data_IF_919546216649
#
_entry.id   IF_919546216649
#
_cell.length_a   1.000
_cell.length_b   1.000
_cell.length_c   1.000
_cell.angle_alpha   90.00
_cell.angle_beta   90.00
_cell.angle_gamma   90.00
#
_symmetry.space_group_name_H-M   'P 1'
#
loop_
_entity.id
_entity.type
_entity.pdbx_description
1 polymer ?
#
# COMPACT_ATOMS: atom_id res chain seq x y z
N UNK A 1 10.11 -80.64 -14.81
CA UNK A 1 10.19 -79.55 -13.01
C UNK A 1 10.61 -78.70 -12.98
N UNK A 2 11.01 -77.49 -13.61
CA UNK A 2 11.23 -76.23 -13.91
C UNK A 2 10.30 -75.17 -13.60
N UNK A 3 9.08 -75.17 -14.23
CA UNK A 3 7.93 -74.55 -14.12
C UNK A 3 7.26 -74.03 -12.78
N UNK A 4 7.69 -74.87 -11.93
CA UNK A 4 7.23 -74.61 -10.45
C UNK A 4 8.15 -73.75 -9.88
N UNK A 5 9.41 -73.91 -9.68
CA UNK A 5 10.55 -72.06 -9.40
C UNK A 5 10.12 -71.01 -9.14
N UNK A 6 10.01 -70.92 -11.27
CA UNK A 6 9.56 -69.53 -11.35
C UNK A 6 8.49 -68.59 -10.52
N UNK A 7 7.12 -69.93 -10.48
CA UNK A 7 6.29 -69.44 -9.88
C UNK A 7 6.53 -68.74 -8.36
N UNK A 8 7.39 -69.49 -7.44
CA UNK A 8 7.67 -69.78 -6.16
C UNK A 8 8.63 -68.42 -5.80
N UNK A 9 9.21 -68.18 -6.49
CA UNK A 9 10.21 -66.68 -7.01
C UNK A 9 9.47 -65.72 -6.66
N UNK A 10 8.56 -65.39 -8.00
CA UNK A 10 7.47 -64.59 -8.06
C UNK A 10 6.63 -64.14 -6.76
N UNK A 11 6.34 -64.97 -6.25
CA UNK A 11 5.50 -64.35 -5.00
C UNK A 11 6.32 -63.76 -3.48
N UNK A 12 7.45 -64.59 -3.53
CA UNK A 12 8.74 -63.81 -2.56
C UNK A 12 8.93 -62.69 -3.09
N UNK A 13 8.99 -62.30 -4.62
CA UNK A 13 9.55 -61.18 -4.43
C UNK A 13 7.97 -60.12 -4.53
N UNK A 14 7.19 -60.57 -4.65
CA UNK A 14 6.02 -59.43 -4.38
C UNK A 14 5.21 -59.42 -2.79
N UNK A 15 6.01 -60.27 -2.26
CA UNK A 15 5.71 -60.45 -0.78
C UNK A 15 7.10 -59.48 -0.16
N UNK A 16 8.35 -59.36 -0.61
CA UNK A 16 9.36 -58.93 0.20
C UNK A 16 8.99 -57.39 -0.65
N UNK A 17 8.63 -57.39 -2.01
CA UNK A 17 8.29 -55.88 -2.38
C UNK A 17 6.90 -54.85 -1.19
N UNK A 18 5.55 -55.58 -0.93
CA UNK A 18 4.72 -55.18 -0.11
C UNK A 18 5.27 -55.20 1.51
N UNK A 19 6.19 -55.85 1.73
CA UNK A 19 6.77 -55.60 3.15
C UNK A 19 7.68 -54.39 3.19
N UNK A 20 8.12 -53.96 2.33
CA UNK A 20 9.45 -52.74 2.02
C UNK A 20 8.29 -51.52 1.90
N UNK A 21 7.00 -51.73 1.43
CA UNK A 21 6.23 -50.81 1.10
C UNK A 21 5.60 -50.29 2.47
N UNK A 22 5.06 -51.12 3.55
CA UNK A 22 4.30 -51.47 4.09
C UNK A 22 5.52 -50.42 5.36
N UNK A 23 6.61 -51.11 5.52
CA UNK A 23 7.55 -50.29 6.10
C UNK A 23 7.96 -49.04 5.54
N UNK A 24 8.07 -48.80 4.72
CA UNK A 24 8.50 -47.14 4.16
C UNK A 24 6.89 -46.47 4.64
N UNK A 25 5.20 -47.10 4.54
CA UNK A 25 4.40 -46.04 5.37
C UNK A 25 4.55 -46.01 6.50
N UNK A 26 4.92 -46.92 7.08
CA UNK A 26 5.23 -46.85 8.52
C UNK A 26 6.19 -45.76 8.97
N UNK A 27 7.24 -46.02 8.52
CA UNK A 27 8.22 -44.98 8.51
C UNK A 27 8.15 -43.92 8.23
N UNK A 28 7.47 -43.39 7.47
CA UNK A 28 6.71 -42.10 6.74
C UNK A 28 5.53 -41.54 7.97
N UNK A 29 4.65 -42.50 7.57
CA UNK A 29 3.80 -42.11 9.06
C UNK A 29 4.56 -41.50 10.96
N UNK A 30 5.65 -42.57 11.14
CA UNK A 30 6.16 -41.90 12.24
C UNK A 30 7.05 -41.03 12.17
N UNK A 31 8.23 -40.34 11.10
CA UNK A 31 8.62 -39.09 10.76
C UNK A 31 7.28 -37.50 10.54
N UNK A 32 6.39 -38.25 10.00
CA UNK A 32 5.37 -37.00 10.01
C UNK A 32 4.56 -36.82 11.52
N UNK A 33 5.00 -37.91 12.54
CA UNK A 33 4.27 -37.71 13.69
C UNK A 33 5.42 -37.04 14.52
N UNK A 34 6.81 -37.51 14.54
CA UNK A 34 7.89 -36.61 14.86
C UNK A 34 8.38 -35.10 14.58
N UNK A 35 7.67 -34.48 13.01
CA UNK A 35 7.33 -33.06 13.05
C UNK A 35 7.33 -32.14 14.22
N UNK A 36 8.09 -31.07 14.50
CA UNK A 36 7.97 -30.31 15.74
C UNK A 36 6.89 -29.51 14.95
N UNK A 37 5.84 -29.68 15.87
CA UNK A 37 4.72 -28.68 15.75
C UNK A 37 4.81 -27.52 15.87
N UNK A 38 4.75 -26.93 15.08
CA UNK A 38 5.11 -25.06 14.58
C UNK A 38 4.26 -24.75 15.54
N UNK A 39 4.91 -24.17 17.02
CA UNK A 39 4.53 -23.51 17.87
C UNK A 39 4.28 -21.71 17.50
N UNK A 40 3.19 -21.51 17.60
CA UNK A 40 2.90 -19.74 17.55
C UNK A 40 4.00 -18.89 17.90
N UNK A 41 4.56 -17.98 17.25
CA UNK A 41 5.15 -17.44 18.47
C UNK A 41 4.83 -16.54 19.43
N UNK A 42 5.40 -17.08 20.45
CA UNK A 42 4.40 -16.47 21.63
C UNK A 42 4.48 -14.56 21.69
N UNK A 43 3.16 -14.09 22.45
CA UNK A 43 2.94 -13.10 22.28
C UNK A 43 4.55 -12.05 22.94
N UNK A 44 5.28 -11.61 22.21
CA UNK A 44 6.21 -10.51 22.97
C UNK A 44 5.15 -9.64 23.86
N UNK A 45 6.07 -9.88 25.32
CA UNK A 45 5.31 -8.56 26.39
C UNK A 45 5.53 -7.59 25.81
N UNK A 46 4.33 -7.30 25.73
CA UNK A 46 3.63 -5.82 25.39
C UNK A 46 4.72 -4.94 26.49
N UNK A 47 6.05 -4.49 26.50
CA UNK A 47 6.38 -3.48 27.05
C UNK A 47 6.18 -2.20 26.56
N UNK A 48 4.74 -2.17 27.16
CA UNK A 48 3.55 -1.10 27.26
C UNK A 48 4.58 0.25 27.62
N UNK A 49 4.91 1.46 26.76
CA UNK A 49 5.43 2.60 27.07
C UNK A 49 4.49 3.21 28.12
N UNK A 50 5.14 2.69 29.09
CA UNK A 50 4.23 3.43 30.62
C UNK A 50 5.15 5.04 30.55
N UNK A 51 4.02 5.56 29.71
CA UNK A 51 4.19 7.32 29.66
C UNK A 51 4.11 7.42 31.11
N UNK A 52 4.31 7.65 31.88
CA UNK A 52 4.95 8.44 33.52
C UNK A 52 4.09 9.78 32.44
N UNK A 53 2.84 10.53 33.15
CA UNK A 53 2.66 11.79 33.01
C UNK A 53 3.81 12.47 33.91
N UNK A 54 4.58 12.83 33.44
CA UNK A 54 5.54 13.90 34.26
C UNK A 54 4.41 14.78 34.86
N UNK A 55 3.95 14.96 36.12
CA UNK A 55 2.85 16.02 36.57
C UNK A 55 3.73 17.83 36.68
N UNK A 56 3.08 18.51 35.41
CA UNK A 56 3.58 19.50 35.79
C UNK A 56 3.43 19.96 37.18
N UNK A 57 4.30 21.13 37.66
CA UNK A 57 3.92 21.49 39.11
C UNK A 57 3.44 22.40 38.89
N UNK A 58 1.81 22.05 39.76
CA UNK A 58 0.78 23.42 39.57
C UNK A 58 1.55 24.37 40.66
N UNK A 59 1.55 25.39 40.06
CA UNK A 59 1.62 26.52 41.44
C UNK A 59 0.50 26.91 41.78
N UNK A 60 1.07 27.53 42.90
CA UNK A 60 -0.12 27.28 44.58
C UNK A 60 -1.01 28.48 43.91
N UNK A 61 -1.91 28.22 44.74
CA UNK A 61 -3.67 29.31 44.13
C UNK A 61 -3.20 30.66 44.85
N UNK A 62 -2.92 31.77 43.96
CA UNK A 62 -3.36 33.17 44.12
C UNK A 62 -4.91 33.73 44.89
N UNK A 63 -4.76 33.85 45.75
CA UNK A 63 -6.13 34.10 46.43
C UNK A 63 -7.07 34.99 45.72
N UNK A 64 -7.87 34.74 45.89
CA UNK A 64 -9.10 35.74 44.94
C UNK A 64 -9.61 36.90 46.20
N UNK A 65 -9.79 38.23 45.29
CA UNK A 65 -10.48 39.01 45.75
C UNK A 65 -10.73 39.83 43.91
N UNK A 66 -11.90 40.56 43.85
CA UNK A 66 -12.71 40.46 42.89
C UNK A 66 -12.97 41.90 42.40
N UNK A 67 -12.73 41.58 40.79
CA UNK A 67 -13.28 42.36 39.77
C UNK A 67 -14.68 42.61 39.04
N UNK A 68 -15.61 43.21 39.62
CA UNK A 68 -16.86 43.75 39.10
C UNK A 68 -17.26 43.49 37.78
N UNK A 69 -18.38 42.56 37.37
CA UNK A 69 -19.13 42.75 35.66
C UNK A 69 -19.81 44.27 35.88
N UNK A 70 -19.93 45.01 34.43
CA UNK A 70 -20.98 43.97 33.72
C UNK A 70 -20.57 44.53 31.93
N UNK A 71 -20.96 43.26 30.85
CA UNK A 71 -22.18 43.29 29.99
C UNK A 71 -22.49 44.09 29.02
N UNK A 72 -23.13 43.94 28.04
CA UNK A 72 -22.87 44.48 26.74
C UNK A 72 -23.79 45.00 25.72
N UNK A 73 -23.34 44.95 24.06
CA UNK A 73 -23.83 45.38 22.80
C UNK A 73 -23.89 46.91 22.68
N UNK A 74 -24.34 47.82 21.87
CA UNK A 74 -24.31 47.09 20.29
C UNK A 74 -24.00 47.73 18.81
N UNK A 75 -23.88 47.43 17.73
CA UNK A 75 -24.21 47.37 16.83
C UNK A 75 -24.16 48.65 15.71
N UNK A 76 -22.72 48.80 14.27
CA UNK A 76 -23.10 49.55 13.07
C UNK A 76 -24.17 50.60 12.74
N UNK A 77 -23.99 51.07 11.49
CA UNK A 77 -23.12 51.43 10.04
C UNK A 77 -22.35 52.85 9.62
N UNK A 78 -21.49 52.88 8.82
CA UNK A 78 -22.06 54.03 7.45
C UNK A 78 -20.86 54.37 6.95
N UNK A 79 -19.96 53.77 5.87
CA UNK A 79 -19.73 54.02 4.88
C UNK A 79 -19.04 54.96 4.17
N UNK A 80 -17.91 54.95 3.31
CA UNK A 80 -17.70 55.61 2.39
C UNK A 80 -16.54 54.76 1.34
N UNK A 81 -16.54 55.12 0.20
CA UNK A 81 -15.59 54.59 -0.43
C UNK A 81 -15.08 56.14 -1.40
N UNK A 82 -13.97 55.58 -2.63
CA UNK A 82 -12.74 55.28 -3.06
C UNK A 82 -11.84 56.44 -3.39
N UNK A 83 -10.54 56.35 -3.87
CA UNK A 83 -9.60 57.05 -4.71
C UNK A 83 -8.40 56.47 -5.10
N UNK A 84 -8.33 56.24 -5.97
CA UNK A 84 -7.48 55.30 -7.07
C UNK A 84 -5.96 56.67 -7.25
N UNK A 85 -5.13 55.99 -7.83
CA UNK A 85 -4.18 56.45 -8.73
C UNK A 85 -2.77 55.55 -8.30
N UNK A 86 -2.65 55.25 -10.05
CA UNK A 86 -1.38 54.54 -10.44
C UNK A 86 -0.72 55.69 -11.61
N UNK A 87 0.71 55.65 -11.63
CA UNK A 87 1.04 55.04 -12.89
C UNK A 87 2.64 54.95 -12.78
N UNK A 88 2.73 53.60 -13.99
CA UNK A 88 4.34 53.48 -13.37
C UNK A 88 5.14 54.28 -14.89
N UNK A 89 6.32 54.03 -14.91
CA UNK A 89 6.84 53.84 -15.80
C UNK A 89 8.11 52.77 -16.17
N UNK A 90 7.63 51.92 -17.32
CA UNK A 90 8.86 51.33 -18.06
C UNK A 90 10.69 51.95 -18.07
N UNK A 91 11.53 51.00 -18.01
CA UNK A 91 12.67 50.79 -18.96
C UNK A 91 13.81 49.59 -18.45
N UNK A 92 13.96 48.68 -19.89
CA UNK A 92 14.69 48.43 -20.77
C UNK A 92 16.01 47.37 -19.48
N UNK A 93 16.21 46.17 -20.03
CA UNK A 93 17.29 44.96 -20.27
C UNK A 93 18.32 45.18 -21.35
N UNK A 94 19.82 44.59 -21.00
CA UNK A 94 19.52 43.43 -21.13
C UNK A 94 21.01 42.38 -20.74
N UNK A 95 21.52 41.59 -21.29
CA UNK A 95 22.04 40.46 -20.10
C UNK A 95 23.41 39.99 -19.81
N UNK A 96 23.89 39.12 -18.49
CA UNK A 96 25.33 38.58 -18.56
C UNK A 96 24.75 37.51 -17.56
N UNK A 97 25.21 36.26 -18.41
CA UNK A 97 26.06 35.05 -17.98
C UNK A 97 25.66 33.88 -18.69
N UNK A 98 26.10 33.36 -19.54
CA UNK A 98 25.97 32.54 -20.33
C UNK A 98 26.68 31.73 -20.01
N UNK A 99 26.11 30.24 -18.97
CA UNK A 99 26.41 29.22 -18.94
C UNK A 99 26.23 28.02 -20.25
N UNK A 100 27.24 27.48 -20.68
CA UNK A 100 27.33 26.40 -21.83
C UNK A 100 25.98 25.64 -21.48
N UNK A 101 25.18 25.46 -22.49
CA UNK A 101 24.08 24.29 -22.97
C UNK A 101 25.21 23.18 -23.27
N UNK A 102 24.56 22.34 -22.52
CA UNK A 102 24.70 20.62 -22.19
C UNK A 102 23.87 20.70 -23.24
N UNK A 103 24.24 19.90 -25.05
CA UNK A 103 23.18 19.35 -25.71
C UNK A 103 22.84 18.14 -25.46
N UNK A 104 21.22 17.98 -25.73
CA UNK A 104 20.82 16.85 -25.63
C UNK A 104 20.61 15.57 -25.20
N UNK A 105 19.80 15.24 -23.97
CA UNK A 105 19.07 14.26 -23.43
C UNK A 105 17.84 13.78 -24.64
N UNK A 106 17.41 12.97 -25.48
CA UNK A 106 16.94 12.72 -26.41
C UNK A 106 15.64 12.83 -25.35
N UNK A 107 14.52 13.32 -26.04
CA UNK A 107 12.82 13.18 -25.78
C UNK A 107 12.40 12.21 -24.63
N UNK A 108 12.03 11.51 -23.55
CA UNK A 108 11.33 10.66 -22.78
C UNK A 108 10.57 9.82 -24.02
N UNK A 109 10.01 9.72 -24.30
CA UNK A 109 8.94 9.07 -24.61
C UNK A 109 7.21 9.65 -23.67
N UNK A 110 6.38 10.25 -24.71
CA UNK A 110 5.25 10.90 -24.36
C UNK A 110 4.76 10.21 -23.09
N UNK A 111 4.82 10.42 -21.74
CA UNK A 111 4.06 9.60 -20.84
C UNK A 111 2.74 9.69 -21.14
N UNK A 112 1.78 8.68 -20.82
CA UNK A 112 0.21 9.04 -20.83
C UNK A 112 0.00 10.26 -20.35
N UNK A 113 -1.03 11.33 -20.66
CA UNK A 113 -1.65 12.21 -19.94
C UNK A 113 -3.02 11.99 -19.30
N UNK A 114 -3.38 10.93 -20.25
CA UNK A 114 -4.70 10.52 -19.93
C UNK A 114 -4.79 8.99 -18.97
N UNK A 115 -6.02 8.66 -18.43
CA UNK A 115 -6.00 7.18 -17.99
C UNK A 115 -5.96 6.28 -19.00
N UNK A 116 -5.37 4.82 -18.76
CA UNK A 116 -5.30 4.26 -19.70
C UNK A 116 -6.27 2.97 -18.96
N UNK A 117 -7.30 2.56 -19.80
CA UNK A 117 -8.17 1.50 -19.46
C UNK A 117 -7.31 0.14 -19.37
N UNK A 118 -8.26 -0.75 -18.28
CA UNK A 118 -7.68 -1.81 -18.05
C UNK A 118 -8.12 -3.08 -18.89
N UNK A 119 -7.46 -3.41 -19.96
CA UNK A 119 -7.77 -4.20 -21.03
C UNK A 119 -8.16 -5.56 -19.94
N UNK A 120 -7.72 -6.26 -19.31
CA UNK A 120 -7.77 -7.39 -18.23
C UNK A 120 -7.86 -7.04 -16.68
N UNK A 121 -8.64 -7.46 -15.74
CA UNK A 121 -8.39 -7.60 -14.23
C UNK A 121 -7.97 -8.39 -14.08
N UNK A 122 -7.25 -8.28 -12.70
CA UNK A 122 -5.99 -9.36 -12.38
C UNK A 122 -6.99 -9.92 -10.91
N UNK A 123 -7.21 -9.13 -9.89
CA UNK A 123 -7.49 -9.06 -8.68
C UNK A 123 -8.32 -10.52 -8.30
N UNK A 124 -8.95 -10.88 -9.34
CA UNK A 124 -10.22 -11.90 -9.14
C UNK A 124 -9.04 -13.25 -9.04
N UNK A 125 -8.28 -13.08 -10.26
CA UNK A 125 -7.64 -14.11 -10.25
C UNK A 125 -6.54 -14.58 -9.34
N UNK A 126 -5.71 -13.86 -9.02
CA UNK A 126 -4.98 -13.56 -7.77
C UNK A 126 -5.67 -13.89 -6.40
N UNK A 127 -6.84 -13.48 -5.92
CA UNK A 127 -7.55 -13.59 -4.80
C UNK A 127 -7.90 -15.24 -5.42
N UNK A 128 -8.55 -15.95 -6.41
CA UNK A 128 -8.40 -17.07 -6.27
C UNK A 128 -7.15 -18.23 -6.37
N UNK A 129 -6.18 -17.85 -5.86
CA UNK A 129 -4.65 -18.54 -5.76
C UNK A 129 -4.67 -19.26 -4.30
N UNK A 130 -5.19 -20.38 -4.55
CA UNK A 130 -5.00 -20.80 -2.49
C UNK A 130 -3.81 -20.11 -1.48
N UNK A 131 -2.81 -19.79 -2.10
CA UNK A 131 -1.93 -18.72 -1.61
C UNK A 131 -2.34 -17.84 -0.38
N UNK A 132 -3.75 -17.01 -1.48
CA UNK A 132 -4.19 -15.87 -1.39
C UNK A 132 -5.11 -15.94 0.09
N UNK A 133 -5.44 -17.06 0.52
CA UNK A 133 -6.29 -17.26 1.58
C UNK A 133 -6.39 -16.41 3.21
N UNK A 134 -4.91 -15.54 3.48
CA UNK A 134 -5.25 -15.11 4.11
C UNK A 134 -5.72 -13.69 3.96
N UNK A 135 -5.59 -13.10 2.94
CA UNK A 135 -5.62 -11.89 2.30
C UNK A 135 -7.22 -12.22 1.78
N UNK A 136 -7.68 -13.10 1.22
CA UNK A 136 -8.97 -13.31 0.90
C UNK A 136 -9.90 -13.10 2.58
N UNK A 137 -9.59 -14.00 3.40
CA UNK A 137 -9.74 -13.52 5.16
C UNK A 137 -9.83 -12.24 5.63
N UNK A 138 -9.07 -11.52 5.35
CA UNK A 138 -8.63 -10.39 6.05
C UNK A 138 -9.39 -9.80 5.16
N UNK A 139 -10.03 -9.04 3.69
CA UNK A 139 -10.18 -8.64 2.99
C UNK A 139 -11.93 -8.51 3.64
N UNK A 140 -12.44 -9.93 4.01
CA UNK A 140 -13.81 -10.28 4.26
C UNK A 140 -13.81 -9.37 5.88
N UNK A 141 -12.97 -9.29 6.72
CA UNK A 141 -13.54 -8.29 8.23
C UNK A 141 -13.24 -7.21 7.66
N UNK A 142 -12.73 -6.40 6.85
CA UNK A 142 -12.44 -5.05 6.71
C UNK A 142 -14.23 -4.33 6.19
N UNK A 143 -14.68 -2.77 6.75
CA UNK A 143 -16.00 -2.12 6.02
C UNK A 143 -15.63 -2.55 4.78
N UNK A 144 -16.76 -2.02 4.29
CA UNK A 144 -17.21 -2.08 2.56
C UNK A 144 -16.01 -1.25 2.10
N UNK A 145 -16.26 -0.01 2.48
CA UNK A 145 -15.27 0.93 2.04
C UNK A 145 -13.97 0.73 1.64
N UNK A 146 -13.63 -0.44 2.70
CA UNK A 146 -11.27 -0.38 3.01
C UNK A 146 -11.62 -1.48 2.34
N UNK A 147 -12.55 -2.65 2.06
CA UNK A 147 -12.55 -3.81 1.34
C UNK A 147 -12.36 -2.86 0.26
N UNK A 148 -12.83 -2.75 -0.80
CA UNK A 148 -13.08 -1.70 -1.77
C UNK A 148 -11.63 -1.11 -2.15
N UNK A 149 -11.40 -0.36 -1.30
CA UNK A 149 -10.02 0.68 -1.46
C UNK A 149 -8.77 -0.52 -1.67
N UNK A 150 -8.83 -1.63 -1.02
CA UNK A 150 -7.66 -2.99 -0.85
C UNK A 150 -7.79 -3.45 -1.90
N UNK A 151 -9.09 -3.77 -2.60
CA UNK A 151 -9.29 -4.30 -3.53
C UNK A 151 -8.69 -3.89 -4.90
N UNK A 152 -9.27 -2.57 -4.94
CA UNK A 152 -8.37 -1.84 -5.75
C UNK A 152 -7.00 -1.52 -5.93
N UNK A 153 -6.23 -1.21 -5.07
CA UNK A 153 -4.80 -1.69 -4.89
C UNK A 153 -4.23 -2.73 -4.80
N UNK A 154 -4.71 -3.95 -4.51
CA UNK A 154 -4.49 -4.90 -5.48
C UNK A 154 -4.51 -5.10 -6.88
N UNK A 155 -5.26 -4.64 -7.51
CA UNK A 155 -5.82 -4.37 -8.88
C UNK A 155 -4.53 -3.47 -9.45
N UNK A 156 -4.16 -2.22 -8.36
CA UNK A 156 -3.48 -1.35 -9.51
C UNK A 156 -1.84 -1.73 -9.08
N UNK A 157 -1.49 -2.70 -8.16
CA UNK A 157 0.13 -3.13 -8.31
C UNK A 157 -0.19 -4.71 -9.07
N UNK A 158 -0.90 -5.00 -9.98
CA UNK A 158 -1.29 -6.07 -10.49
C UNK A 158 -1.16 -5.67 -12.28
N UNK A 159 -1.55 -4.39 -12.00
CA UNK A 159 -1.58 -3.34 -13.54
C UNK A 159 -0.14 -2.99 -14.11
N UNK A 160 0.41 -3.01 -12.78
CA UNK A 160 2.25 -2.19 -12.83
C UNK A 160 3.13 -3.29 -12.66
N UNK A 161 2.72 -4.85 -12.31
CA UNK A 161 3.37 -5.97 -12.22
C UNK A 161 4.77 -6.11 -12.80
N UNK A 162 4.79 -5.40 -14.21
CA UNK A 162 5.80 -5.20 -14.79
C UNK A 162 7.11 -4.70 -14.35
N UNK A 163 6.46 -3.14 -13.47
CA UNK A 163 7.34 -2.74 -13.30
C UNK A 163 8.12 -3.52 -11.79
N UNK A 164 7.69 -4.40 -11.35
CA UNK A 164 7.94 -5.11 -10.26
C UNK A 164 7.63 -4.12 -8.87
N UNK A 165 6.52 -3.53 -8.34
CA UNK A 165 6.40 -2.89 -7.31
C UNK A 165 6.63 -3.56 -6.24
N UNK A 166 7.20 -2.75 -5.32
CA UNK A 166 7.56 -3.03 -3.56
C UNK A 166 6.58 -2.66 -2.93
N UNK A 167 5.98 -1.33 -3.14
CA UNK A 167 4.86 -1.11 -2.07
C UNK A 167 4.11 -0.13 -2.70
N UNK A 168 2.63 -0.22 -2.57
CA UNK A 168 1.47 1.02 -3.31
C UNK A 168 1.12 2.07 -2.05
N UNK A 169 1.08 2.87 -1.80
CA UNK A 169 0.60 4.36 -0.96
C UNK A 169 -0.36 4.82 -1.69
N UNK A 170 -1.55 4.65 -1.52
CA UNK A 170 -2.79 5.38 -2.14
C UNK A 170 -2.80 6.37 -1.66
N UNK A 171 -2.73 6.91 -0.64
CA UNK A 171 -3.14 8.52 -0.52
C UNK A 171 -1.58 9.26 -0.19
N UNK A 172 -0.79 8.76 -0.50
CA UNK A 172 0.66 9.77 -0.62
C UNK A 172 0.93 11.09 -0.71
N UNK A 173 0.03 11.60 -1.94
CA UNK A 173 -0.58 13.03 -2.37
C UNK A 173 -1.58 13.44 -2.11
N UNK A 174 -2.20 12.97 -2.09
CA UNK A 174 -3.78 13.37 -2.04
C UNK A 174 -4.37 12.10 -1.37
N UNK A 175 -5.58 12.18 -0.38
CA UNK A 175 -6.80 11.36 -0.31
C UNK A 175 -7.10 10.85 -1.33
N UNK A 176 -7.69 9.46 -0.98
CA UNK A 176 -8.53 8.60 -1.93
C UNK A 176 -9.85 8.90 -1.83
N UNK A 177 -10.75 8.99 -2.87
CA UNK A 177 -12.20 9.06 -2.75
C UNK A 177 -13.03 7.68 -2.92
N UNK A 178 -13.50 7.76 -1.95
CA UNK A 178 -14.41 6.17 -2.34
C UNK A 178 -16.39 6.40 -2.21
N UNK A 179 -16.71 6.19 -3.67
CA UNK A 179 -17.87 6.70 -3.36
C UNK A 179 -18.74 5.40 -3.44
N UNK A 180 -19.61 4.70 -2.55
CA UNK A 180 -20.13 3.32 -2.89
C UNK A 180 -18.94 2.12 -3.29
N UNK A 181 -19.45 1.72 -4.19
CA UNK A 181 -18.68 0.85 -4.86
C UNK A 181 -17.62 1.44 -5.82
N UNK A 182 -17.33 2.62 -6.27
CA UNK A 182 -16.02 3.13 -7.10
C UNK A 182 -14.92 3.93 -5.82
N UNK A 183 -13.93 3.82 -6.18
CA UNK A 183 -12.61 4.28 -5.78
C UNK A 183 -11.94 5.41 -6.84
N UNK A 184 -11.61 6.05 -6.52
CA UNK A 184 -10.35 6.97 -7.35
C UNK A 184 -9.61 7.62 -6.38
N UNK A 185 -8.50 7.15 -7.06
CA UNK A 185 -7.24 7.81 -6.23
C UNK A 185 -6.03 8.79 -7.30
N UNK A 186 -6.31 9.79 -6.67
CA UNK A 186 -5.29 10.94 -7.82
C UNK A 186 -3.98 11.60 -6.87
N UNK A 187 -3.26 10.80 -5.56
CA UNK A 187 -2.41 10.79 -4.79
C UNK A 187 -1.70 9.70 -4.85
N UNK A 188 -1.59 8.83 -5.54
CA UNK A 188 -1.41 7.30 -5.24
C UNK A 188 0.24 7.28 -5.76
N UNK A 189 1.21 6.25 -5.03
CA UNK A 189 2.33 6.46 -5.70
C UNK A 189 2.35 4.76 -5.30
N UNK A 190 3.59 4.54 -6.11
CA UNK A 190 3.84 3.18 -6.26
C UNK A 190 5.39 2.80 -5.70
N UNK A 191 6.34 1.83 -5.33
CA UNK A 191 7.71 1.65 -5.48
C UNK A 191 8.29 0.82 -6.26
N UNK A 192 8.93 1.38 -6.78
CA UNK A 192 10.05 0.23 -7.43
C UNK A 192 11.24 0.78 -7.68
N UNK A 193 12.26 -0.36 -7.71
CA UNK A 193 13.51 -0.88 -7.81
C UNK A 193 14.18 0.66 -6.80
N UNK A 194 14.01 0.66 -5.48
CA UNK A 194 14.20 1.84 -4.38
C UNK A 194 14.14 3.32 -4.98
N UNK A 195 12.79 3.45 -6.23
CA UNK A 195 12.03 4.84 -6.29
C UNK A 195 10.53 4.78 -6.57
N UNK A 196 10.13 5.55 -6.04
CA UNK A 196 8.70 5.84 -5.59
C UNK A 196 8.03 6.81 -7.38
N UNK A 197 7.19 6.32 -7.90
CA UNK A 197 6.23 6.77 -8.70
C UNK A 197 5.39 7.63 -8.67
N UNK A 198 4.53 8.33 -9.15
CA UNK A 198 3.27 8.61 -9.05
C UNK A 198 1.85 7.41 -9.30
N UNK A 199 0.97 7.35 -8.84
CA UNK A 199 -0.12 6.37 -9.81
C UNK A 199 -1.23 7.33 -9.37
N UNK A 200 -2.02 7.35 -10.41
CA UNK A 200 -3.81 7.94 -10.33
C UNK A 200 -4.28 6.35 -10.52
N UNK A 201 -5.92 5.74 -10.23
CA UNK A 201 -6.62 5.29 -11.16
C UNK A 201 -7.75 5.64 -10.33
N UNK A 202 -8.69 4.91 -11.35
CA UNK A 202 -10.65 4.69 -11.06
C UNK A 202 -10.32 3.33 -11.15
N UNK A 203 -10.97 2.76 -10.54
CA UNK A 203 -11.94 1.42 -9.92
C UNK A 203 -13.53 1.43 -9.61
N UNK A 204 -13.78 0.83 -10.04
CA UNK A 204 -15.20 0.58 -10.25
C UNK A 204 -15.57 -1.26 -9.71
N UNK A 205 -16.02 -1.48 -8.66
CA UNK A 205 -16.87 -2.65 -8.43
C UNK A 205 -18.47 -2.67 -8.77
N UNK A 206 -18.70 -4.29 -8.87
CA UNK A 206 -20.04 -5.05 -9.29
C UNK A 206 -20.62 -4.67 -7.91
N UNK A 207 -21.83 -3.76 -7.63
CA UNK A 207 -22.27 -3.66 -6.42
C UNK A 207 -23.16 -5.47 -5.73
N UNK A 208 -23.25 -6.28 -6.62
CA UNK A 208 -23.73 -7.61 -6.27
C UNK A 208 -22.23 -8.43 -5.66
N UNK A 209 -21.84 -8.75 -6.21
CA UNK A 209 -20.39 -9.47 -6.11
C UNK A 209 -19.75 -8.97 -5.52
N UNK A 210 -18.79 -7.50 -5.43
CA UNK A 210 -18.24 -6.93 -5.02
C UNK A 210 -16.72 -7.50 -5.38
N UNK A 211 -16.35 -7.60 -6.57
CA UNK A 211 -15.49 -8.09 -7.77
C UNK A 211 -15.44 -6.62 -8.71
N UNK A 212 -14.08 -5.69 -9.22
CA UNK A 212 -13.72 -5.44 -10.19
C UNK A 212 -14.34 -5.42 -11.16
N UNK A 213 -15.15 -4.34 -11.92
CA UNK A 213 -15.41 -4.02 -12.90
C UNK A 213 -14.65 -3.30 -13.90
N UNK A 214 -14.12 -2.75 -13.53
CA UNK A 214 -13.46 -1.58 -14.36
C UNK A 214 -12.59 -1.04 -13.69
N UNK A 215 -11.20 -0.70 -14.28
CA UNK A 215 -10.23 -0.41 -13.95
C UNK A 215 -9.36 0.62 -15.02
N UNK A 216 -8.79 1.91 -14.60
CA UNK A 216 -8.43 2.73 -15.63
C UNK A 216 -6.97 3.32 -14.25
N UNK A 217 -5.89 3.47 -15.07
CA UNK A 217 -4.70 4.20 -14.21
C UNK A 217 -4.03 4.74 -15.22
N UNK A 218 -3.12 5.84 -14.90
CA UNK A 218 -2.22 6.74 -15.13
C UNK A 218 -1.29 6.78 -14.12
N UNK A 219 0.35 6.06 -15.17
CA UNK A 219 1.08 6.15 -13.80
C UNK A 219 2.20 7.44 -14.32
N UNK A 220 2.51 8.04 -13.63
CA UNK A 220 3.36 9.40 -13.62
C UNK A 220 4.74 9.13 -13.87
N UNK A 221 4.97 10.26 -13.21
CA UNK A 221 6.89 10.40 -12.63
C UNK A 221 7.34 9.76 -12.07
N UNK A 222 8.52 9.86 -11.60
CA UNK A 222 9.06 9.50 -10.17
C UNK A 222 8.96 10.48 -9.26
N UNK A 223 8.76 10.07 -7.93
CA UNK A 223 8.66 11.52 -7.30
C UNK A 223 9.91 11.89 -6.66
N UNK A 224 10.70 13.24 -6.64
CA UNK A 224 11.85 13.16 -5.92
C UNK A 224 12.24 12.47 -4.66
N UNK A 225 13.22 12.35 -4.69
CA UNK A 225 13.79 11.63 -2.92
C UNK A 225 13.88 12.73 -2.04
N UNK A 226 13.49 13.75 -2.04
CA UNK A 226 13.65 15.04 -1.48
C UNK A 226 12.07 15.17 -1.07
N UNK A 227 11.46 15.23 -1.90
CA UNK A 227 9.87 15.27 -1.04
C UNK A 227 9.42 13.71 -0.43
N UNK A 228 10.15 12.57 -0.51
CA UNK A 228 9.49 11.38 -0.05
C UNK A 228 9.36 11.55 1.65
N UNK A 229 9.77 12.22 1.98
CA UNK A 229 9.81 12.30 3.91
C UNK A 229 8.48 13.39 3.70
N UNK A 230 8.01 14.10 3.42
CA UNK A 230 7.10 15.02 3.51
C UNK A 230 5.79 14.08 2.92
N UNK A 231 5.35 13.29 1.98
CA UNK A 231 4.77 12.15 1.89
C UNK A 231 4.48 10.40 2.11
N UNK A 232 5.58 10.95 3.54
CA UNK A 232 5.55 9.40 4.08
C UNK A 232 6.15 7.68 3.68
N UNK A 233 6.27 8.53 2.17
CA UNK A 233 7.62 7.39 1.06
C UNK A 233 8.81 7.13 1.85
N UNK A 234 8.62 5.92 2.33
CA UNK A 234 9.90 5.05 2.99
C UNK A 234 10.91 4.94 1.59
N UNK A 235 12.25 4.72 1.96
CA UNK A 235 13.31 4.51 1.33
C UNK A 235 13.42 2.87 1.66
N UNK A 236 13.29 2.40 0.61
CA UNK A 236 13.17 0.71 0.78
C UNK A 236 15.07 0.62 0.78
N UNK A 237 14.97 0.25 2.39
CA UNK A 237 16.63 0.05 2.83
C UNK A 237 16.95 -1.47 2.72
N UNK A 238 16.84 -1.45 1.72
CA UNK A 238 16.82 -3.43 1.68
C UNK A 238 16.47 -4.26 2.63
N UNK A 239 16.68 -5.33 2.73
CA UNK A 239 16.43 -6.53 3.94
C UNK A 239 17.28 -5.75 4.90
N UNK A 240 16.78 -5.31 6.03
CA UNK A 240 17.09 -4.83 6.96
C UNK A 240 17.61 -5.89 7.95
N UNK A 241 18.98 -6.40 8.05
CA UNK A 241 19.94 -7.04 8.69
C UNK A 241 19.05 -7.74 9.60
N UNK A 242 18.69 -9.09 9.06
CA UNK A 242 19.03 -10.45 10.09
C UNK A 242 17.96 -10.07 11.50
#
# INVERSE_FOLDING_TARGET
MEMAADKWDDGIRWGAAASFALHACVILLLLLLLLPKAEPPLPLPDDGLSVEIVPQPSEPPTKSEPVKVPSPDPTKPEAASPQAESPAPVANNPPAAAMPSVTSVAPPAPKPTEFVAASRLFSDKVLADPRSRGAREALRSLAGSERNLQLCDLEALEQVRRARPDMLAPYAMAPEKVSGNSVEVRGGAFSSKGKWYNIQFKCALDAGSGKIVSFASLVGNAIPEAEWQAHDLVKDDGPADQ
#
